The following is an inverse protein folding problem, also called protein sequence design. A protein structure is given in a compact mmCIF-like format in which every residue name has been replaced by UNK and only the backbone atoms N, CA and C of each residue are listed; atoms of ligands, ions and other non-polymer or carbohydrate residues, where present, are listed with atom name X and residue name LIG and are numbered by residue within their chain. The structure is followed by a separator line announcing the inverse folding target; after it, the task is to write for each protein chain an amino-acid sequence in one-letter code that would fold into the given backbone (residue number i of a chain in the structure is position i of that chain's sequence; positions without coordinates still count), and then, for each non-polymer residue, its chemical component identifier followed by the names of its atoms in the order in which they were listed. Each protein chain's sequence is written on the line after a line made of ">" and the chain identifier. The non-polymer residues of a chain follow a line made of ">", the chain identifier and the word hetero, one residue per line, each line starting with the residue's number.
data_IF_785702085451
#
_entry.id   IF_785702085451
#
_cell.length_a   1.000
_cell.length_b   1.000
_cell.length_c   1.000
_cell.angle_alpha   90.00
_cell.angle_beta   90.00
_cell.angle_gamma   90.00
#
_symmetry.space_group_name_H-M   'P 1'
#
loop_
_entity.id
_entity.type
_entity.pdbx_description
1 polymer ?
#
# COMPACT_ATOMS: atom_id res chain seq x y z
N UNK A 1 20.02 -20.31 36.11
CA UNK A 1 19.85 -18.88 36.86
C UNK A 1 19.16 -17.83 36.11
N UNK A 2 17.63 -17.63 37.29
CA UNK A 2 16.69 -16.99 36.25
C UNK A 2 17.06 -15.20 36.45
N UNK A 3 17.15 -14.62 34.78
CA UNK A 3 17.52 -13.33 34.54
C UNK A 3 16.70 -12.06 35.14
N UNK A 4 17.47 -11.38 35.69
CA UNK A 4 16.87 -10.52 36.75
C UNK A 4 15.87 -9.47 36.36
N UNK A 5 15.65 -9.73 34.80
CA UNK A 5 14.52 -9.06 34.06
C UNK A 5 13.31 -9.55 34.34
N UNK A 6 13.40 -11.03 34.84
CA UNK A 6 12.03 -11.84 35.25
C UNK A 6 11.49 -11.69 36.56
N UNK A 7 12.87 -11.32 37.67
CA UNK A 7 11.86 -10.55 38.85
C UNK A 7 11.87 -9.38 39.05
N UNK A 8 12.03 -8.59 38.08
CA UNK A 8 11.48 -7.33 38.18
C UNK A 8 10.01 -7.01 37.64
N UNK A 9 10.00 -8.08 36.68
CA UNK A 9 8.60 -8.65 36.04
C UNK A 9 7.28 -8.65 36.53
N UNK A 10 7.92 -9.78 38.17
CA UNK A 10 7.17 -10.09 38.92
C UNK A 10 6.38 -9.20 40.27
N UNK A 11 7.85 -8.48 40.49
CA UNK A 11 7.76 -7.27 41.45
C UNK A 11 6.54 -5.71 41.28
N UNK A 12 6.83 -5.47 39.90
CA UNK A 12 6.20 -4.41 39.78
C UNK A 12 4.94 -4.22 38.08
N UNK A 13 3.71 -5.19 38.17
CA UNK A 13 3.30 -5.59 37.17
C UNK A 13 2.58 -3.99 36.43
N UNK A 14 1.92 -3.51 37.99
CA UNK A 14 1.19 -1.94 37.07
C UNK A 14 1.66 -1.40 36.73
N UNK A 15 3.23 -0.63 36.59
CA UNK A 15 3.55 0.05 35.86
C UNK A 15 4.20 0.21 34.51
N UNK A 16 3.75 -1.68 33.56
CA UNK A 16 4.28 -2.42 32.73
C UNK A 16 2.78 -2.28 31.80
N UNK A 17 1.68 -2.15 32.45
CA UNK A 17 0.53 -1.93 32.20
C UNK A 17 -0.05 -0.84 31.63
N UNK A 18 0.47 0.30 32.27
CA UNK A 18 -0.08 1.61 31.89
C UNK A 18 0.84 2.47 31.07
N UNK A 19 2.46 1.69 30.57
CA UNK A 19 2.89 1.81 29.06
C UNK A 19 2.76 0.74 28.13
N UNK A 20 1.89 -0.24 28.72
CA UNK A 20 1.19 -1.62 27.63
C UNK A 20 0.61 -0.46 26.66
N UNK A 21 -0.39 -0.27 27.27
CA UNK A 21 -1.52 0.47 27.08
C UNK A 21 -1.56 1.42 25.93
N UNK A 22 -0.41 2.44 26.66
CA UNK A 22 -0.19 3.46 25.38
C UNK A 22 0.74 3.64 24.35
N UNK A 23 1.61 2.26 24.15
CA UNK A 23 1.84 1.50 23.15
C UNK A 23 1.14 1.18 22.34
N UNK A 24 -0.03 0.34 23.00
CA UNK A 24 -1.11 -0.48 22.34
C UNK A 24 -1.74 0.37 21.53
N UNK A 25 -1.70 1.40 22.33
CA UNK A 25 -3.07 2.81 21.92
C UNK A 25 -1.82 3.33 20.64
N UNK A 26 -0.67 3.25 20.70
CA UNK A 26 -0.01 4.10 19.36
C UNK A 26 0.29 3.09 18.42
N UNK A 27 0.51 1.69 18.78
CA UNK A 27 0.57 0.57 17.82
C UNK A 27 -0.82 0.57 16.81
N UNK A 28 -2.65 0.85 17.61
CA UNK A 28 -3.24 0.70 17.09
C UNK A 28 -3.55 2.32 16.08
N UNK A 29 -3.19 3.07 16.31
CA UNK A 29 -3.68 4.15 15.75
C UNK A 29 -2.19 4.32 14.47
N UNK A 30 -0.91 3.76 14.40
CA UNK A 30 -0.13 3.45 13.15
C UNK A 30 -0.83 2.00 12.51
N UNK A 31 -1.38 1.27 13.15
CA UNK A 31 -2.03 0.22 12.21
C UNK A 31 -3.07 0.78 11.80
N UNK A 32 -3.82 1.36 11.66
CA UNK A 32 -5.06 2.03 11.52
C UNK A 32 -4.62 2.81 10.12
N UNK A 33 -3.48 3.62 10.13
CA UNK A 33 -2.80 4.26 9.34
C UNK A 33 -2.06 3.66 8.34
N UNK A 34 -1.55 2.38 8.09
CA UNK A 34 -0.87 1.63 7.42
C UNK A 34 -2.10 0.58 7.06
N UNK A 35 -3.39 0.49 7.03
CA UNK A 35 -4.63 -0.39 6.42
C UNK A 35 -4.97 0.84 5.62
N UNK A 36 -5.22 2.49 6.13
CA UNK A 36 -6.20 3.26 5.12
C UNK A 36 -5.19 3.49 4.06
N UNK A 37 -3.76 3.46 4.29
CA UNK A 37 -2.68 3.32 3.08
C UNK A 37 -3.02 2.07 2.26
N UNK A 38 -2.97 0.99 2.68
CA UNK A 38 -2.77 -0.19 2.22
C UNK A 38 -4.18 -0.41 1.44
N UNK A 39 -5.91 -0.05 2.10
CA UNK A 39 -6.86 0.02 1.23
C UNK A 39 -6.40 1.28 -0.24
N UNK A 40 -6.28 2.41 0.32
CA UNK A 40 -6.21 3.15 -1.19
C UNK A 40 -5.16 2.90 -1.92
N UNK A 41 -4.12 2.01 -2.09
CA UNK A 41 -3.07 1.32 -2.86
C UNK A 41 -3.93 0.51 -3.35
N UNK A 42 -4.31 -0.73 -2.28
CA UNK A 42 -5.45 -1.56 -3.24
C UNK A 42 -6.38 -1.21 -3.85
N UNK A 43 -7.21 -0.40 -4.19
CA UNK A 43 -8.07 0.30 -5.08
C UNK A 43 -7.47 0.69 -6.38
N UNK A 44 -6.31 1.55 -5.93
CA UNK A 44 -5.82 1.88 -7.37
C UNK A 44 -4.97 0.49 -7.97
N UNK A 45 -4.51 -0.63 -7.65
CA UNK A 45 -4.45 -1.70 -8.27
C UNK A 45 -5.29 -2.05 -8.99
N UNK A 46 -6.54 -2.35 -8.14
CA UNK A 46 -7.95 -3.09 -8.91
C UNK A 46 -8.53 -2.16 -9.86
N UNK A 47 -7.79 -1.30 -9.53
CA UNK A 47 -8.86 0.31 -10.78
C UNK A 47 -8.09 -0.14 -12.14
N UNK A 48 -6.60 -0.36 -12.01
CA UNK A 48 -5.64 -0.81 -12.91
C UNK A 48 -6.09 -1.81 -13.52
N UNK A 49 -6.18 -2.95 -12.96
CA UNK A 49 -6.41 -4.33 -13.55
C UNK A 49 -7.56 -4.50 -14.28
N UNK A 50 -8.54 -3.75 -13.32
CA UNK A 50 -9.90 -3.76 -13.92
C UNK A 50 -9.54 -2.96 -15.64
N UNK A 51 -9.40 -1.87 -15.67
CA UNK A 51 -9.20 -0.94 -16.78
C UNK A 51 -8.29 -1.63 -17.95
N UNK A 52 -7.33 -2.29 -17.20
CA UNK A 52 -6.74 -2.85 -18.46
C UNK A 52 -7.24 -4.25 -18.83
N UNK A 53 -7.95 -4.88 -17.96
CA UNK A 53 -8.30 -6.33 -18.83
C UNK A 53 -9.80 -6.29 -19.74
N UNK A 54 -9.97 -4.92 -19.51
CA UNK A 54 -11.59 -4.01 -20.26
C UNK A 54 -10.80 -3.88 -21.81
N UNK A 55 -9.60 -3.02 -21.27
CA UNK A 55 -9.03 -2.65 -22.42
C UNK A 55 -8.41 -3.34 -23.59
N UNK A 56 -7.95 -4.26 -23.28
CA UNK A 56 -7.26 -5.87 -23.49
C UNK A 56 -8.64 -6.56 -24.39
N UNK A 57 -9.39 -6.53 -23.63
CA UNK A 57 -11.19 -7.42 -24.02
C UNK A 57 -11.43 -6.72 -25.77
N UNK A 58 -11.49 -5.03 -25.63
CA UNK A 58 -11.91 -4.31 -26.59
C UNK A 58 -10.71 -4.27 -27.43
N UNK A 59 -9.50 -4.14 -27.17
CA UNK A 59 -8.18 -4.42 -28.08
C UNK A 59 -8.72 -5.69 -29.11
N UNK A 60 -8.93 -6.73 -28.77
CA UNK A 60 -8.96 -7.99 -28.95
C UNK A 60 -10.25 -7.92 -30.19
N UNK A 61 -11.13 -7.48 -29.83
CA UNK A 61 -12.62 -7.29 -30.39
C UNK A 61 -11.90 -6.18 -31.45
N UNK A 62 -11.62 -5.04 -31.43
CA UNK A 62 -11.36 -4.18 -32.75
C UNK A 62 -10.13 -4.67 -33.61
N UNK A 63 -8.95 -5.74 -33.18
CA UNK A 63 -8.58 -6.94 -34.02
C UNK A 63 -9.08 -7.42 -34.93
N UNK A 64 -10.50 -8.25 -34.04
CA UNK A 64 -11.22 -8.92 -35.01
C UNK A 64 -12.18 -8.35 -36.15
N UNK A 65 -12.51 -7.09 -35.39
CA UNK A 65 -13.39 -6.01 -36.50
C UNK A 65 -12.48 -5.84 -37.68
N UNK A 66 -10.95 -5.14 -37.29
CA UNK A 66 -10.48 -4.72 -38.43
C UNK A 66 -10.04 -6.08 -39.46
N UNK A 67 -9.87 -7.67 -39.03
CA UNK A 67 -9.75 -8.82 -39.62
C UNK A 67 -10.92 -8.98 -40.79
N UNK A 68 -11.97 -8.94 -40.49
CA UNK A 68 -13.28 -9.43 -40.59
C UNK A 68 -14.10 -7.96 -41.21
N UNK A 69 -13.93 -7.16 -41.23
CA UNK A 69 -14.70 -5.80 -42.19
C UNK A 69 -13.56 -4.63 -42.84
N UNK A 70 -13.74 -5.00 -43.66
CA UNK A 70 -12.71 -4.17 -44.93
C UNK A 70 -12.44 -2.55 -44.23
N UNK A 71 -12.08 -1.50 -44.45
CA UNK A 71 -11.85 0.11 -43.32
C UNK A 71 -12.76 0.90 -44.58
N UNK A 72 -12.68 0.81 -45.67
CA UNK A 72 -13.33 1.59 -46.63
C UNK A 72 -14.98 1.33 -46.65
N UNK A 73 -15.44 0.24 -46.04
CA UNK A 73 -16.93 0.13 -45.50
C UNK A 73 -17.58 0.77 -44.12
N UNK A 74 -16.55 1.10 -42.85
CA UNK A 74 -16.05 1.84 -42.27
C UNK A 74 -16.66 2.89 -41.78
N UNK A 75 -17.97 3.47 -41.31
CA UNK A 75 -18.38 4.82 -41.41
C UNK A 75 -17.08 5.55 -40.25
N UNK A 76 -16.39 4.91 -39.21
CA UNK A 76 -15.85 5.70 -38.84
C UNK A 76 -14.70 5.03 -38.20
N UNK A 77 -14.03 4.38 -39.03
CA UNK A 77 -12.76 3.52 -38.97
C UNK A 77 -11.62 3.64 -37.39
N UNK A 78 -11.51 5.08 -36.93
CA UNK A 78 -10.14 5.51 -36.22
C UNK A 78 -10.96 5.31 -34.90
N UNK A 79 -12.35 5.03 -34.51
CA UNK A 79 -12.92 4.27 -33.26
C UNK A 79 -12.58 2.74 -32.84
N UNK A 80 -11.97 1.97 -33.76
CA UNK A 80 -11.23 0.77 -33.47
C UNK A 80 -10.00 0.90 -32.60
N UNK A 81 -9.31 2.62 -32.55
CA UNK A 81 -8.02 2.14 -32.01
C UNK A 81 -8.57 3.16 -30.25
N UNK A 82 -9.51 4.73 -30.61
CA UNK A 82 -9.77 5.56 -29.88
C UNK A 82 -10.12 4.43 -28.76
N UNK A 83 -11.39 3.47 -29.15
CA UNK A 83 -12.14 2.88 -28.08
C UNK A 83 -11.78 2.05 -26.91
N UNK A 84 -10.33 0.86 -27.28
CA UNK A 84 -9.78 0.17 -26.55
C UNK A 84 -8.43 1.18 -25.86
N UNK A 85 -8.12 2.45 -26.55
CA UNK A 85 -6.74 3.16 -25.94
C UNK A 85 -7.60 4.20 -24.73
N UNK A 86 -8.80 4.45 -24.60
CA UNK A 86 -9.01 5.41 -23.16
C UNK A 86 -8.75 4.43 -22.13
N UNK A 87 -9.78 3.20 -21.99
CA UNK A 87 -9.12 2.43 -20.79
C UNK A 87 -7.58 1.80 -20.69
N UNK A 88 -6.94 1.85 -21.66
CA UNK A 88 -5.78 1.41 -21.82
C UNK A 88 -4.61 2.79 -21.29
N UNK A 89 -4.67 3.74 -22.02
CA UNK A 89 -4.27 4.98 -20.99
C UNK A 89 -4.79 5.10 -19.99
N UNK A 90 -5.75 5.35 -19.79
CA UNK A 90 -6.53 5.17 -18.01
C UNK A 90 -6.13 4.30 -17.11
N UNK A 91 -5.37 2.96 -17.46
CA UNK A 91 -4.77 1.79 -16.79
C UNK A 91 -3.53 1.97 -16.26
N UNK A 92 -2.97 2.64 -17.64
CA UNK A 92 -1.50 3.19 -17.55
C UNK A 92 -1.11 4.50 -16.26
N UNK A 93 -2.14 5.65 -16.83
CA UNK A 93 -2.38 6.51 -15.57
C UNK A 93 -2.29 6.14 -14.36
N UNK A 94 -3.35 5.13 -14.03
CA UNK A 94 -3.52 4.65 -12.27
C UNK A 94 -2.38 3.55 -11.63
N UNK A 95 -1.86 3.07 -12.99
CA UNK A 95 -0.50 2.41 -12.69
C UNK A 95 0.73 3.12 -12.35
N UNK A 96 1.01 4.26 -13.01
CA UNK A 96 2.13 5.28 -12.70
C UNK A 96 1.64 6.06 -11.32
N UNK A 97 0.37 6.65 -11.27
CA UNK A 97 -0.24 7.06 -9.96
C UNK A 97 0.40 6.07 -8.70
N UNK A 98 -0.14 4.79 -8.83
CA UNK A 98 0.07 4.00 -7.96
C UNK A 98 1.35 3.58 -7.61
N UNK A 99 2.55 3.57 -8.67
CA UNK A 99 4.06 3.13 -8.50
C UNK A 99 4.77 4.66 -7.61
N UNK A 100 4.26 5.71 -7.83
CA UNK A 100 4.83 6.90 -8.02
C UNK A 100 4.39 7.45 -6.34
N UNK A 101 3.11 6.73 -5.54
CA UNK A 101 3.14 7.17 -4.42
C UNK A 101 3.76 6.45 -3.65
N UNK A 102 4.79 7.15 -3.28
CA UNK A 102 5.88 6.91 -2.14
C UNK A 102 5.32 6.31 -0.84
N UNK A 103 5.26 4.92 -0.22
CA UNK A 103 4.24 5.08 1.19
C UNK A 103 5.46 5.47 1.92
N UNK A 104 5.48 5.94 2.72
CA UNK A 104 6.25 6.20 3.96
C UNK A 104 6.34 5.19 4.63
N UNK A 105 8.02 4.64 5.26
CA UNK A 105 7.99 3.15 5.61
C UNK A 105 6.88 2.89 6.55
N UNK A 106 6.21 1.74 7.17
CA UNK A 106 5.06 1.56 7.99
C UNK A 106 6.26 1.43 8.62
N UNK A 107 5.68 1.78 9.94
CA UNK A 107 6.49 1.69 11.55
C UNK A 107 7.81 2.75 12.26
N UNK A 108 7.79 3.40 10.80
CA UNK A 108 9.09 4.72 11.01
C UNK A 108 9.07 5.21 12.21
N UNK A 109 8.49 5.72 12.63
CA UNK A 109 7.98 6.59 14.03
C UNK A 109 7.70 5.78 14.94
N UNK A 110 7.58 4.47 15.21
CA UNK A 110 7.87 3.37 15.96
C UNK A 110 8.96 2.75 16.58
N UNK A 111 9.69 2.73 15.17
CA UNK A 111 11.12 2.67 15.00
C UNK A 111 11.88 3.65 15.77
N UNK A 112 12.08 4.78 15.04
CA UNK A 112 12.55 5.93 16.16
C UNK A 112 12.62 6.27 17.29
N UNK A 113 11.22 5.85 17.81
CA UNK A 113 10.81 5.48 19.35
C UNK A 113 11.83 4.11 20.19
N UNK A 114 11.90 3.58 19.61
CA UNK A 114 12.65 1.89 19.96
C UNK A 114 13.52 2.70 20.03
N UNK A 115 14.56 3.77 19.06
CA UNK A 115 15.71 3.81 18.49
C UNK A 115 16.40 4.69 20.03
N UNK A 116 15.42 5.35 19.97
CA UNK A 116 15.26 6.60 21.29
C UNK A 116 15.74 5.80 22.81
N UNK A 117 14.91 4.87 22.87
CA UNK A 117 14.52 4.14 23.87
C UNK A 117 15.74 3.58 24.18
N UNK A 118 16.34 3.42 23.57
CA UNK A 118 17.45 1.92 23.44
C UNK A 118 18.97 2.84 23.34
N UNK A 119 18.85 4.38 22.83
CA UNK A 119 19.83 5.11 23.20
C UNK A 119 19.91 5.63 24.56
N UNK A 120 18.98 5.85 25.08
CA UNK A 120 18.33 6.45 26.75
C UNK A 120 19.08 5.26 27.80
N UNK A 121 18.47 3.85 27.44
CA UNK A 121 19.09 2.46 28.05
C UNK A 121 20.64 2.43 27.99
N UNK A 122 21.12 2.67 27.17
CA UNK A 122 22.63 2.46 27.09
C UNK A 122 23.53 3.25 28.35
N UNK A 123 22.72 5.04 27.97
CA UNK A 123 23.77 5.78 28.74
C UNK A 123 23.37 5.73 30.37
N UNK A 124 22.13 5.14 30.32
CA UNK A 124 21.74 4.67 31.92
C UNK A 124 22.38 3.16 32.75
N UNK A 125 22.82 2.04 31.74
CA UNK A 125 23.94 0.97 31.82
C UNK A 125 25.37 1.64 31.90
N UNK A 126 26.09 3.12 31.80
CA UNK A 126 27.28 3.02 31.89
C UNK A 126 27.26 4.23 32.70
N UNK A 127 26.33 4.34 33.88
CA UNK A 127 26.78 4.73 35.07
C UNK A 127 27.00 3.36 36.05
#
# INVERSE_FOLDING_TARGET
>A
MLHPLFITLAKQPTLFTEHADAYADLALAEWQGVTDQLKSRALFWVTTAVLGLVGLMLLGTSLLLCAVVPLASMPMPWLLWAVPAVPLVGAVVFAWVAATRHDAPAFEALRAQWAQDMATLKILGEE
#
